data_IF_777546170433
#
_entry.id   IF_777546170433
#
_cell.length_a   1.000
_cell.length_b   1.000
_cell.length_c   1.000
_cell.angle_alpha   90.00
_cell.angle_beta   90.00
_cell.angle_gamma   90.00
#
_symmetry.space_group_name_H-M   'P 1'
#
loop_
_entity.id
_entity.type
_entity.pdbx_description
1 polymer ?
#
# COMPACT_ATOMS: atom_id res chain seq x y z
N UNK A 1 13.71 -8.26 0.40
CA UNK A 1 12.92 -7.59 0.98
C UNK A 1 11.90 -7.47 1.84
N UNK A 2 11.07 -7.33 0.43
CA UNK A 2 9.48 -6.77 0.92
C UNK A 2 8.45 -8.44 0.78
N UNK A 3 9.37 -9.47 1.12
CA UNK A 3 8.98 -11.12 1.41
C UNK A 3 9.73 -11.25 2.72
N UNK A 4 10.04 -10.81 3.49
CA UNK A 4 10.14 -10.83 4.82
C UNK A 4 9.37 -11.03 5.93
N UNK A 5 9.09 -11.95 6.54
CA UNK A 5 8.53 -12.86 7.52
C UNK A 5 8.14 -12.20 8.76
N UNK A 6 9.29 -11.11 9.22
CA UNK A 6 9.35 -10.58 10.41
C UNK A 6 10.31 -9.07 10.19
N UNK A 7 10.02 -8.56 11.16
CA UNK A 7 10.72 -6.95 11.49
C UNK A 7 12.15 -7.34 11.21
N UNK A 8 12.61 -8.36 12.43
CA UNK A 8 14.33 -8.67 12.37
C UNK A 8 14.89 -8.75 10.76
N UNK A 9 14.18 -9.96 10.21
CA UNK A 9 14.70 -10.28 8.76
C UNK A 9 14.46 -9.44 7.29
N UNK A 10 13.39 -7.97 8.27
CA UNK A 10 13.69 -6.81 6.95
C UNK A 10 14.58 -6.31 7.74
N UNK A 11 15.43 -5.90 8.71
CA UNK A 11 16.59 -5.14 9.03
C UNK A 11 17.57 -6.05 7.81
N UNK A 12 17.85 -7.33 8.48
CA UNK A 12 19.26 -7.92 7.81
C UNK A 12 19.15 -8.31 6.26
N UNK A 13 18.11 -8.20 5.88
CA UNK A 13 18.09 -7.47 4.53
C UNK A 13 18.23 -6.09 4.23
N UNK A 14 17.65 -5.33 4.71
CA UNK A 14 17.76 -4.43 4.45
C UNK A 14 19.51 -3.85 4.32
N UNK A 15 20.07 -4.29 5.54
CA UNK A 15 21.49 -4.22 6.28
C UNK A 15 22.12 -4.39 4.87
N UNK A 16 21.82 -6.09 4.41
CA UNK A 16 22.89 -6.51 3.39
C UNK A 16 22.67 -6.11 2.14
N UNK A 17 21.19 -5.48 1.61
CA UNK A 17 21.11 -4.81 0.34
C UNK A 17 22.08 -3.98 0.57
N UNK A 18 21.69 -2.90 1.21
CA UNK A 18 22.62 -1.62 1.62
C UNK A 18 24.08 -2.13 1.04
N UNK A 19 24.60 -3.09 2.24
CA UNK A 19 26.26 -3.42 1.77
C UNK A 19 26.79 -3.84 0.67
N UNK A 20 25.60 -4.54 -0.44
CA UNK A 20 25.89 -4.61 -1.14
C UNK A 20 25.49 -4.10 -2.37
N UNK A 21 25.03 -2.40 -2.46
CA UNK A 21 24.10 -2.06 -3.36
C UNK A 21 25.41 -0.64 -3.67
N UNK A 22 25.43 -0.56 -2.64
CA UNK A 22 26.74 0.74 -2.02
C UNK A 22 28.18 0.71 -2.71
N UNK A 23 27.80 -0.79 -3.20
CA UNK A 23 29.76 -1.19 -3.97
C UNK A 23 29.30 -1.05 -5.32
N UNK A 24 27.97 -1.55 -5.67
CA UNK A 24 28.16 -1.99 -7.25
C UNK A 24 27.45 -0.84 -7.90
N UNK A 25 26.44 -0.07 -7.07
CA UNK A 25 25.42 0.64 -7.52
C UNK A 25 24.67 1.58 -6.16
N UNK A 26 25.35 3.01 -6.14
CA UNK A 26 25.46 3.89 -5.01
C UNK A 26 23.83 3.85 -5.55
N UNK A 27 23.65 5.06 -6.50
CA UNK A 27 22.05 5.19 -6.40
C UNK A 27 21.15 4.50 -6.11
N UNK A 28 20.90 2.88 -6.56
CA UNK A 28 19.67 2.27 -6.09
C UNK A 28 19.97 2.25 -4.33
N UNK A 29 20.92 1.85 -3.93
CA UNK A 29 21.45 2.26 -2.08
C UNK A 29 20.90 3.35 -1.90
N UNK A 30 20.75 4.26 -2.42
CA UNK A 30 20.30 5.83 -1.75
C UNK A 30 19.00 6.19 -2.14
N UNK A 31 18.38 5.17 -3.20
CA UNK A 31 16.97 5.20 -3.35
C UNK A 31 16.86 4.73 -2.20
N UNK A 32 16.70 2.83 -1.89
CA UNK A 32 16.75 2.34 -0.36
C UNK A 32 16.63 3.71 0.62
N UNK A 33 17.39 4.14 0.90
CA UNK A 33 18.06 5.24 2.34
C UNK A 33 16.77 6.09 2.21
N UNK A 34 16.70 6.85 0.99
CA UNK A 34 15.61 7.86 0.87
C UNK A 34 14.23 7.31 1.44
N UNK A 35 13.83 6.40 0.51
CA UNK A 35 12.25 5.71 0.67
C UNK A 35 12.33 5.23 2.38
N UNK A 36 13.49 5.12 3.04
CA UNK A 36 13.65 5.01 4.48
C UNK A 36 12.35 4.18 5.31
N UNK A 37 12.00 4.07 5.78
CA UNK A 37 10.55 3.47 7.07
C UNK A 37 9.13 3.20 6.01
N UNK A 38 9.19 4.30 5.52
CA UNK A 38 7.97 4.32 4.44
C UNK A 38 7.40 3.06 3.59
N UNK A 39 9.06 2.19 3.42
CA UNK A 39 9.34 1.18 2.58
C UNK A 39 8.12 0.01 3.31
N UNK A 40 8.38 0.22 4.58
CA UNK A 40 8.42 -1.07 5.43
C UNK A 40 6.71 -0.54 6.63
N UNK A 41 6.03 -0.11 5.97
CA UNK A 41 4.94 0.58 6.71
C UNK A 41 3.77 -1.11 7.17
N UNK A 42 4.03 -1.53 5.93
CA UNK A 42 3.28 -2.70 5.76
C UNK A 42 3.19 -3.72 7.43
N UNK A 43 4.73 -3.83 8.33
CA UNK A 43 4.70 -4.17 9.69
C UNK A 43 4.22 -4.09 10.16
N UNK A 44 3.68 -2.82 10.80
CA UNK A 44 2.98 -2.23 11.44
C UNK A 44 1.58 -3.12 11.52
N UNK A 45 0.81 -3.65 10.54
CA UNK A 45 -0.39 -4.38 10.98
C UNK A 45 -0.15 -5.90 11.07
N UNK A 46 -1.00 -6.45 11.41
CA UNK A 46 -1.22 -8.12 11.18
C UNK A 46 -0.70 -8.56 10.17
N UNK A 47 -0.09 -9.53 10.38
CA UNK A 47 0.85 -10.53 9.19
C UNK A 47 -0.66 -10.99 8.16
N UNK A 48 -1.32 -11.03 8.24
CA UNK A 48 -2.93 -11.53 7.33
C UNK A 48 -3.01 -10.81 6.49
N UNK A 49 -2.64 -9.11 6.83
CA UNK A 49 -2.97 -8.27 6.00
C UNK A 49 -1.65 -7.35 4.88
N UNK A 50 -0.63 -8.23 5.13
CA UNK A 50 0.78 -8.09 4.20
C UNK A 50 0.33 -8.09 3.28
N UNK A 51 -0.03 -8.99 2.37
CA UNK A 51 -0.15 -9.53 1.24
C UNK A 51 -0.95 -8.36 0.57
N UNK A 52 -2.04 -8.38 0.95
CA UNK A 52 -2.88 -6.51 0.35
C UNK A 52 -2.00 -5.65 0.93
N UNK A 53 -1.25 -5.34 1.60
CA UNK A 53 -0.88 -3.90 2.01
C UNK A 53 0.60 -3.77 1.55
N UNK A 54 1.64 -4.87 0.47
CA UNK A 54 2.59 -4.73 -0.52
C UNK A 54 2.52 -4.33 -1.67
N UNK A 55 0.84 -4.24 -1.79
CA UNK A 55 0.88 -4.00 -3.33
C UNK A 55 -0.28 -3.13 -3.57
N UNK A 56 -0.43 -2.35 -4.50
CA UNK A 56 -1.53 -1.37 -5.17
C UNK A 56 -2.89 -1.88 -5.57
N UNK A 57 -2.88 -3.53 -5.73
CA UNK A 57 -3.73 -4.18 -6.75
C UNK A 57 -5.26 -3.64 -6.11
N UNK A 58 -5.73 -3.66 -4.57
CA UNK A 58 -6.92 -2.99 -4.32
C UNK A 58 -7.12 -1.79 -4.94
N UNK A 59 -6.40 -0.80 -4.61
CA UNK A 59 -6.24 0.48 -5.36
C UNK A 59 -6.76 0.41 -6.91
N UNK A 60 -5.96 -0.06 -7.69
CA UNK A 60 -6.08 -0.17 -8.94
C UNK A 60 -7.30 -0.68 -9.87
N UNK A 61 -7.99 -2.00 -8.54
CA UNK A 61 -9.42 -2.34 -9.08
C UNK A 61 -10.00 -1.76 -8.86
N UNK A 62 -10.24 -0.92 -7.55
CA UNK A 62 -11.57 0.70 -7.21
C UNK A 62 -11.19 1.48 -8.29
N UNK A 63 -10.11 1.75 -8.71
CA UNK A 63 -10.46 2.62 -9.84
C UNK A 63 -10.41 2.12 -11.21
N UNK A 64 -11.09 0.85 -11.37
CA UNK A 64 -11.10 0.13 -12.58
C UNK A 64 -12.88 0.37 -12.60
N UNK A 65 -13.36 0.27 -11.54
CA UNK A 65 -14.75 -0.37 -11.09
C UNK A 65 -15.30 1.22 -11.27
N UNK A 66 -14.34 2.22 -10.71
CA UNK A 66 -14.93 4.01 -11.21
C UNK A 66 -14.74 4.00 -12.40
N UNK A 67 -13.70 3.90 -13.14
CA UNK A 67 -13.64 4.10 -14.56
C UNK A 67 -14.80 3.25 -15.47
N UNK A 68 -15.03 1.84 -15.30
CA UNK A 68 -16.46 1.51 -15.50
C UNK A 68 -17.63 2.27 -15.89
N UNK A 69 -18.03 2.66 -14.55
CA UNK A 69 -18.88 3.73 -13.95
C UNK A 69 -18.96 4.81 -14.46
N UNK A 70 -18.40 5.88 -14.52
CA UNK A 70 -18.13 6.96 -14.84
C UNK A 70 -17.62 7.31 -16.43
N UNK A 71 -17.55 5.71 -17.64
CA UNK A 71 -17.01 5.88 -18.67
C UNK A 71 -17.86 6.99 -20.36
N UNK A 72 -19.51 7.25 -19.16
CA UNK A 72 -20.27 8.00 -20.08
C UNK A 72 -20.28 9.42 -19.57
N UNK A 73 -19.47 9.86 -18.90
CA UNK A 73 -19.43 11.10 -18.42
C UNK A 73 -17.96 11.86 -18.82
N UNK A 74 -17.84 12.02 -19.56
CA UNK A 74 -16.91 13.06 -20.25
C UNK A 74 -16.42 14.03 -19.32
N UNK A 75 -17.10 14.82 -18.67
CA UNK A 75 -16.36 16.11 -17.82
C UNK A 75 -17.36 15.87 -16.37
N UNK A 76 -16.01 15.73 -15.16
CA UNK A 76 -17.43 16.33 -13.95
C UNK A 76 -16.15 17.99 -13.75
N UNK A 77 -17.44 18.24 -12.82
CA UNK A 77 -17.57 19.93 -13.04
C UNK A 77 -16.36 20.17 -11.46
N UNK A 78 -16.41 19.42 -11.06
CA UNK A 78 -14.96 20.05 -10.20
C UNK A 78 -14.32 18.46 -9.24
N UNK A 79 -13.31 18.76 -8.45
CA UNK A 79 -12.64 17.58 -7.97
C UNK A 79 -13.94 17.45 -6.64
N UNK A 80 -14.45 17.87 -5.94
CA UNK A 80 -15.37 17.86 -4.86
C UNK A 80 -16.39 16.94 -5.73
N UNK A 81 -17.18 17.06 -6.32
CA UNK A 81 -18.24 16.29 -7.22
C UNK A 81 -17.35 14.91 -7.94
N UNK A 82 -16.29 14.78 -7.85
CA UNK A 82 -15.96 13.62 -7.99
C UNK A 82 -15.41 12.35 -6.95
N UNK A 83 -15.27 12.98 -5.95
CA UNK A 83 -14.99 12.47 -4.55
C UNK A 83 -16.91 12.15 -3.72
N UNK A 84 -17.54 13.05 -4.30
CA UNK A 84 -18.80 12.77 -3.69
C UNK A 84 -19.19 11.16 -4.84
N UNK A 85 -19.03 11.63 -5.92
CA UNK A 85 -19.53 10.70 -6.58
C UNK A 85 -18.95 9.07 -6.52
N UNK A 86 -18.16 9.22 -6.30
CA UNK A 86 -17.12 8.09 -5.65
C UNK A 86 -17.68 7.38 -4.60
N UNK A 87 -17.93 8.39 -3.63
CA UNK A 87 -18.37 8.15 -2.30
C UNK A 87 -20.16 7.59 -2.30
N UNK A 88 -20.52 7.94 -3.29
CA UNK A 88 -22.09 7.34 -3.48
C UNK A 88 -22.16 6.36 -4.17
N UNK A 89 -21.12 5.69 -5.19
CA UNK A 89 -21.06 4.94 -5.86
C UNK A 89 -20.75 3.49 -4.81
N UNK A 90 -19.64 3.86 -4.07
CA UNK A 90 -19.95 2.98 -2.60
C UNK A 90 -20.72 2.63 -1.84
N UNK A 91 -20.86 3.59 -1.36
CA UNK A 91 -22.37 3.62 -0.30
C UNK A 91 -23.39 3.12 -0.63
N UNK A 92 -23.87 3.12 -2.19
CA UNK A 92 -25.07 2.61 -2.52
C UNK A 92 -25.16 1.05 -3.14
N UNK A 93 -23.68 0.82 -2.99
CA UNK A 93 -23.18 -0.46 -3.03
C UNK A 93 -22.89 -1.06 -4.91
N UNK A 94 -23.56 -0.26 -5.26
CA UNK A 94 -23.24 -0.16 -7.22
C UNK A 94 -21.51 -1.05 -7.13
N UNK A 95 -20.53 -0.52 -6.22
CA UNK A 95 -19.38 -1.05 -6.56
C UNK A 95 -19.10 -1.53 -5.24
N UNK A 96 -19.03 -3.21 -5.17
CA UNK A 96 -18.61 -4.25 -4.02
C UNK A 96 -16.67 -4.49 -4.25
N UNK A 97 -16.57 -3.84 -2.86
CA UNK A 97 -15.08 -4.36 -2.67
C UNK A 97 -15.07 -5.75 -2.03
N UNK A 98 -14.39 -6.70 -3.44
CA UNK A 98 -13.68 -8.19 -2.44
C UNK A 98 -12.48 -8.07 -1.25
N UNK A 99 -13.40 -8.45 -0.81
CA UNK A 99 -13.26 -9.04 1.17
C UNK A 99 -11.19 -8.95 0.61
N UNK A 100 -10.40 -7.77 1.51
CA UNK A 100 -9.03 -7.98 1.51
C UNK A 100 -8.66 -9.38 2.48
N UNK A 101 -7.20 -9.51 2.51
CA UNK A 101 -6.77 -10.59 3.01
C UNK A 101 -6.01 -9.86 4.23
N UNK A 102 -7.04 -10.23 5.67
CA UNK A 102 -6.88 -9.66 7.18
C UNK A 102 -8.09 -8.88 7.37
N UNK A 103 -8.95 -8.33 6.29
CA UNK A 103 -10.46 -7.98 6.84
C UNK A 103 -10.67 -8.07 7.57
N UNK A 104 -10.56 -9.08 8.63
CA UNK A 104 -11.10 -9.52 10.02
C UNK A 104 -10.43 -8.50 11.14
N UNK A 105 -9.28 -8.00 10.97
CA UNK A 105 -8.44 -7.59 11.82
C UNK A 105 -8.17 -6.08 11.27
N UNK A 106 -9.21 -5.46 10.59
CA UNK A 106 -9.00 -3.81 10.15
C UNK A 106 -9.24 -2.73 11.04
N UNK A 107 -10.23 -3.04 11.77
CA UNK A 107 -10.37 -2.68 13.27
C UNK A 107 -8.99 -2.16 14.05
N UNK A 108 -8.30 -3.09 13.72
CA UNK A 108 -7.10 -2.77 15.16
C UNK A 108 -6.14 -1.93 14.65
N UNK A 109 -5.50 -0.92 15.61
CA UNK A 109 -4.86 0.27 14.89
C UNK A 109 -3.83 -0.51 14.83
N UNK A 110 -2.59 0.62 13.61
CA UNK A 110 -1.63 0.21 13.21
C UNK A 110 -0.53 0.34 14.71
N UNK A 111 0.81 -0.96 14.99
CA UNK A 111 1.78 -1.20 15.58
C UNK A 111 2.78 0.22 15.90
N UNK A 112 3.51 0.71 16.22
CA UNK A 112 4.56 1.82 16.64
C UNK A 112 5.49 0.59 16.07
N UNK A 113 6.22 1.14 14.82
CA UNK A 113 7.14 0.45 14.33
C UNK A 113 8.89 1.37 14.78
N UNK A 114 9.38 0.43 15.56
CA UNK A 114 10.91 1.84 15.62
C UNK A 114 12.25 0.61 14.56
N UNK A 115 12.43 0.65 13.26
CA UNK A 115 12.91 0.19 12.48
C UNK A 115 14.66 1.16 12.48
N UNK A 116 14.47 1.84 13.78
CA UNK A 116 15.86 2.72 13.81
C UNK A 116 17.02 2.29 14.57
N UNK A 117 16.75 1.14 15.30
CA UNK A 117 17.25 0.56 16.33
C UNK A 117 18.13 -0.81 15.53
#
# INVERSE_FOLDING_TARGET
LMHAKTAADVRAKRKAFLAKWKLRCRAVADSLEEAGERLFTFLRYPPEQWRSLRTTNAIERLHEEFKRRIKTQCLLPCAETAAMLFWALLASGQITLRKVDGWQSLAQPPAELDLAA
#
